data_IF_011161332141
#
_entry.id   IF_011161332141
#
_cell.length_a   1.000
_cell.length_b   1.000
_cell.length_c   1.000
_cell.angle_alpha   90.00
_cell.angle_beta   90.00
_cell.angle_gamma   90.00
#
_symmetry.space_group_name_H-M   'P 1'
#
loop_
_entity.id
_entity.type
_entity.pdbx_description
1 polymer ?
#
# COMPACT_ATOMS: atom_id res chain seq x y z
N UNK A 1 -17.08 -56.85 14.91
CA UNK A 1 -15.70 -56.52 13.92
C UNK A 1 -16.50 -55.60 13.10
N UNK A 2 -16.26 -53.73 12.95
CA UNK A 2 -16.33 -53.17 11.97
C UNK A 2 -17.29 -52.07 12.53
N UNK A 3 -17.11 -51.51 13.30
CA UNK A 3 -18.34 -50.24 13.60
C UNK A 3 -17.16 -49.54 14.92
N UNK A 4 -16.13 -49.27 14.79
CA UNK A 4 -15.47 -48.41 15.52
C UNK A 4 -14.22 -48.05 14.54
N UNK A 5 -14.53 -47.14 13.75
CA UNK A 5 -13.09 -46.48 12.73
C UNK A 5 -13.77 -45.64 11.71
N UNK A 6 -14.63 -44.95 11.78
CA UNK A 6 -15.51 -43.84 11.09
C UNK A 6 -15.50 -42.25 12.25
N UNK A 7 -15.05 -42.19 13.56
CA UNK A 7 -15.48 -41.22 14.32
C UNK A 7 -13.90 -40.10 14.32
N UNK A 8 -12.69 -40.84 14.29
CA UNK A 8 -11.73 -39.51 14.02
C UNK A 8 -11.81 -38.67 12.31
N UNK A 9 -12.20 -39.25 11.25
CA UNK A 9 -12.42 -38.69 10.10
C UNK A 9 -13.02 -37.20 10.20
N UNK A 10 -14.59 -37.46 10.74
CA UNK A 10 -15.26 -36.39 10.75
C UNK A 10 -14.86 -35.18 11.11
N UNK A 11 -13.92 -35.33 12.79
CA UNK A 11 -13.62 -34.05 13.30
C UNK A 11 -12.30 -33.70 12.75
N UNK A 12 -11.51 -34.42 11.47
CA UNK A 12 -10.57 -33.44 10.78
C UNK A 12 -11.26 -33.05 9.91
N UNK A 13 -12.58 -32.70 9.41
CA UNK A 13 -13.52 -31.95 8.29
C UNK A 13 -13.57 -30.96 9.12
N UNK A 14 -14.21 -30.58 10.45
CA UNK A 14 -14.52 -30.08 10.90
C UNK A 14 -13.75 -28.65 11.11
N UNK A 15 -12.33 -28.68 11.51
CA UNK A 15 -11.28 -27.87 11.88
C UNK A 15 -10.60 -27.26 10.40
N UNK A 16 -10.95 -27.88 9.16
CA UNK A 16 -10.92 -27.49 7.78
C UNK A 16 -11.24 -26.51 7.40
N UNK A 17 -12.76 -26.10 8.08
CA UNK A 17 -13.44 -24.72 7.62
C UNK A 17 -12.72 -23.48 8.18
N UNK A 18 -11.87 -23.27 7.53
CA UNK A 18 -11.44 -21.54 7.82
C UNK A 18 -12.61 -21.03 7.26
N UNK A 19 -13.36 -19.82 7.71
CA UNK A 19 -14.02 -19.02 7.24
C UNK A 19 -13.05 -18.17 6.02
N UNK A 20 -13.57 -18.06 4.46
CA UNK A 20 -12.59 -17.37 4.17
C UNK A 20 -13.08 -15.91 4.51
N UNK A 21 -11.53 -15.07 4.51
CA UNK A 21 -11.69 -13.74 4.68
C UNK A 21 -13.08 -13.05 3.78
N UNK A 22 -13.43 -11.96 3.87
CA UNK A 22 -14.71 -11.58 3.54
C UNK A 22 -13.80 -10.63 2.31
N UNK A 23 -14.17 -10.70 1.40
CA UNK A 23 -13.21 -10.45 -0.01
C UNK A 23 -13.54 -9.01 0.08
N UNK A 24 -12.20 -8.12 0.33
CA UNK A 24 -11.82 -6.42 0.13
C UNK A 24 -12.40 -6.22 -0.58
N UNK A 25 -13.60 -5.09 -0.41
CA UNK A 25 -14.37 -4.35 -1.19
C UNK A 25 -14.15 -3.21 -0.58
N UNK A 26 -13.54 -2.01 -1.90
CA UNK A 26 -14.27 -0.15 -1.82
C UNK A 26 -15.59 -0.42 -1.37
N UNK A 27 -15.99 0.57 -0.70
CA UNK A 27 -17.19 1.23 -0.65
C UNK A 27 -16.92 2.51 -1.29
N UNK A 28 -16.76 3.04 -2.07
CA UNK A 28 -16.48 4.32 -2.53
C UNK A 28 -17.76 5.05 -3.22
N UNK A 29 -18.48 5.82 -2.84
CA UNK A 29 -19.70 6.17 -3.90
C UNK A 29 -19.17 7.28 -5.29
N UNK A 30 -17.65 7.55 -4.90
CA UNK A 30 -17.46 7.97 -6.41
C UNK A 30 -15.88 7.48 -6.71
N UNK A 31 -16.22 6.05 -7.49
CA UNK A 31 -15.07 5.16 -7.96
C UNK A 31 -14.28 6.03 -9.01
N UNK A 32 -13.30 6.07 -8.69
CA UNK A 32 -12.10 7.12 -9.35
C UNK A 32 -10.39 6.02 -8.93
N UNK A 33 -9.39 7.21 -9.78
CA UNK A 33 -8.10 6.57 -9.48
C UNK A 33 -8.22 8.35 -8.38
N UNK A 34 -8.07 8.01 -7.38
CA UNK A 34 -7.73 9.51 -6.39
C UNK A 34 -6.07 9.36 -6.74
N UNK A 35 -5.67 10.71 -6.65
CA UNK A 35 -4.13 10.93 -6.49
C UNK A 35 -4.11 11.62 -5.06
N UNK A 36 -2.94 11.66 -4.35
CA UNK A 36 -2.88 12.56 -2.98
C UNK A 36 -1.46 12.82 -3.35
N UNK A 37 -0.87 14.03 -2.94
CA UNK A 37 0.13 14.78 -2.47
C UNK A 37 0.22 15.46 -1.42
N UNK A 38 1.22 15.49 0.03
CA UNK A 38 1.65 16.20 0.96
C UNK A 38 2.61 16.53 1.33
N UNK A 39 2.92 17.48 1.93
CA UNK A 39 4.55 17.49 2.50
C UNK A 39 4.67 16.85 3.17
N UNK A 40 6.04 16.04 3.67
CA UNK A 40 6.38 15.11 4.75
C UNK A 40 6.51 16.12 5.99
N UNK A 41 6.97 17.30 5.80
CA UNK A 41 6.93 18.12 6.98
C UNK A 41 5.58 18.53 7.03
N UNK A 42 4.86 18.53 6.85
CA UNK A 42 3.50 18.92 7.06
C UNK A 42 2.72 17.86 8.00
N UNK A 43 2.51 16.64 7.48
CA UNK A 43 2.12 15.16 8.31
C UNK A 43 2.99 15.02 9.72
N UNK A 44 4.31 15.25 9.52
CA UNK A 44 5.47 14.68 10.94
C UNK A 44 5.83 16.25 11.18
N UNK A 45 5.61 17.28 12.10
CA UNK A 45 6.47 17.94 12.49
C UNK A 45 8.05 17.71 12.82
N UNK A 46 8.54 16.28 12.90
CA UNK A 46 9.89 15.79 13.84
C UNK A 46 10.26 15.72 11.84
N UNK A 47 9.82 15.72 11.44
CA UNK A 47 10.83 15.85 10.02
C UNK A 47 11.75 16.84 9.95
N UNK A 48 12.82 16.15 9.43
CA UNK A 48 14.41 16.73 9.59
C UNK A 48 15.15 16.50 8.07
N UNK A 49 15.64 17.69 7.32
CA UNK A 49 16.32 17.52 6.47
C UNK A 49 17.95 16.74 6.97
N UNK A 50 17.98 16.22 5.57
CA UNK A 50 18.78 15.00 5.69
C UNK A 50 19.93 15.14 4.37
N UNK A 51 21.02 16.16 4.35
CA UNK A 51 21.38 16.27 3.14
C UNK A 51 22.01 15.14 2.58
N UNK A 52 22.64 14.28 3.55
CA UNK A 52 23.48 13.05 3.62
C UNK A 52 23.12 12.21 2.38
N UNK A 53 21.99 12.28 2.07
CA UNK A 53 20.92 11.13 1.29
C UNK A 53 20.56 12.34 0.16
N UNK A 54 20.25 13.60 0.25
CA UNK A 54 20.20 14.68 -0.20
C UNK A 54 18.57 14.79 -0.34
N UNK A 55 18.22 14.70 0.89
CA UNK A 55 16.43 15.10 1.35
C UNK A 55 16.59 16.12 1.60
N UNK A 56 16.22 16.78 1.56
CA UNK A 56 15.90 18.54 1.35
C UNK A 56 14.35 18.39 1.46
N UNK A 57 14.20 19.54 2.47
CA UNK A 57 12.72 19.79 2.97
C UNK A 57 12.23 20.86 1.76
N UNK A 58 13.35 21.70 1.34
CA UNK A 58 13.57 22.73 0.11
C UNK A 58 14.72 23.25 -0.13
N UNK A 59 14.28 23.72 -1.54
CA UNK A 59 15.49 24.12 -2.87
C UNK A 59 15.33 24.92 -3.59
N UNK A 60 16.01 26.31 -3.66
CA UNK A 60 15.25 26.84 -4.20
C UNK A 60 13.77 27.65 -4.12
N UNK A 61 14.03 27.93 -2.79
CA UNK A 61 12.38 28.81 -2.12
C UNK A 61 10.74 27.02 -2.75
N UNK A 62 11.39 25.98 -3.15
CA UNK A 62 10.45 24.78 -3.55
C UNK A 62 10.61 23.97 -2.57
N UNK A 63 9.61 23.32 -2.59
CA UNK A 63 9.51 21.86 -1.46
C UNK A 63 10.32 21.08 -2.33
N UNK A 64 10.46 20.61 -1.58
CA UNK A 64 11.27 18.69 -1.64
C UNK A 64 10.92 17.45 -1.23
N UNK A 65 10.17 17.77 -0.19
CA UNK A 65 10.01 16.45 0.68
C UNK A 65 7.92 16.53 0.52
N UNK A 66 7.89 16.46 -1.09
CA UNK A 66 6.59 15.96 -1.41
C UNK A 66 6.68 14.43 -1.10
N UNK A 67 5.34 14.01 -0.71
CA UNK A 67 4.97 12.91 -0.75
C UNK A 67 3.70 12.34 -1.90
N UNK A 68 3.80 11.30 -2.78
CA UNK A 68 2.89 10.91 -3.74
C UNK A 68 2.07 9.72 -3.21
N UNK A 69 0.85 9.58 -2.99
CA UNK A 69 0.19 8.52 -3.28
C UNK A 69 -1.15 8.39 -4.12
N UNK A 70 -1.22 7.03 -4.53
CA UNK A 70 -2.51 6.82 -5.17
C UNK A 70 -3.04 5.76 -5.18
N UNK A 71 -4.01 5.50 -5.40
CA UNK A 71 -5.45 4.48 -5.32
C UNK A 71 -6.34 4.28 -6.16
N UNK A 72 -6.73 3.56 -6.96
CA UNK A 72 -7.98 3.14 -8.04
C UNK A 72 -8.50 2.51 -7.66
N UNK A 73 -9.94 3.17 -7.05
CA UNK A 73 -11.12 2.38 -6.05
C UNK A 73 -12.28 1.57 -7.48
N UNK A 74 -12.16 1.72 -9.03
CA UNK A 74 -12.37 0.94 -9.58
C UNK A 74 -12.78 -0.56 -9.74
N UNK A 75 -11.08 -0.60 -9.54
CA UNK A 75 -9.93 -1.97 -9.46
C UNK A 75 -9.85 -2.47 -7.97
N UNK A 76 -10.57 -4.00 -8.00
CA UNK A 76 -10.76 -4.70 -6.63
C UNK A 76 -9.46 -4.88 -5.97
N UNK A 77 -9.49 -4.47 -4.66
CA UNK A 77 -8.23 -4.47 -4.14
C UNK A 77 -7.34 -5.83 -3.36
N UNK A 78 -6.21 -5.88 -3.30
CA UNK A 78 -5.81 -6.94 -2.83
C UNK A 78 -5.17 -6.74 -1.44
N UNK A 79 -5.52 -5.65 -0.93
CA UNK A 79 -5.32 -4.92 0.83
C UNK A 79 -3.86 -4.80 0.56
N UNK A 80 -3.06 -4.58 0.10
CA UNK A 80 -1.39 -4.51 -0.22
C UNK A 80 -0.77 -2.89 -0.39
N UNK A 81 -0.05 -2.49 0.59
CA UNK A 81 0.70 -1.05 -0.23
C UNK A 81 2.17 -1.42 -0.59
N UNK A 82 2.51 -0.42 -1.37
CA UNK A 82 3.11 -0.75 -2.49
C UNK A 82 4.03 0.82 -1.61
N UNK A 83 5.60 0.41 -1.38
CA UNK A 83 6.22 1.63 -0.58
C UNK A 83 7.35 1.73 -2.12
N UNK A 84 7.17 2.42 -2.51
CA UNK A 84 7.77 2.82 -4.28
C UNK A 84 9.10 3.95 -3.13
N UNK A 85 10.10 3.25 -3.33
CA UNK A 85 11.26 4.13 -3.06
C UNK A 85 12.19 4.54 -4.07
N UNK A 86 11.62 4.95 -5.38
CA UNK A 86 12.28 5.99 -6.13
C UNK A 86 11.77 7.17 -6.45
N UNK A 87 12.26 7.14 -7.24
CA UNK A 87 11.76 8.95 -8.01
C UNK A 87 9.80 9.03 -8.48
N UNK A 88 9.25 10.10 -8.32
CA UNK A 88 7.49 9.78 -8.92
C UNK A 88 7.55 9.42 -10.40
N UNK A 89 6.91 8.19 -11.00
CA UNK A 89 6.54 8.01 -12.36
C UNK A 89 5.18 7.76 -12.46
N UNK A 90 4.21 8.61 -12.79
CA UNK A 90 2.71 8.64 -13.30
C UNK A 90 2.43 7.77 -13.59
N UNK A 91 3.02 6.74 -14.65
CA UNK A 91 2.77 5.40 -15.48
C UNK A 91 2.69 4.44 -15.03
N UNK A 92 3.93 4.47 -13.78
CA UNK A 92 4.07 3.70 -12.87
C UNK A 92 3.24 3.31 -11.68
N UNK A 93 2.79 4.22 -10.83
CA UNK A 93 1.79 4.83 -10.46
C UNK A 93 0.25 4.08 -10.72
N UNK A 94 -0.09 4.30 -12.27
CA UNK A 94 -1.43 3.71 -12.31
C UNK A 94 -0.95 2.35 -13.14
N UNK A 95 0.23 2.25 -13.53
CA UNK A 95 0.03 0.49 -13.50
C UNK A 95 0.10 0.06 -12.11
N UNK A 96 0.63 0.14 -11.14
CA UNK A 96 0.55 -0.41 -9.96
C UNK A 96 -1.22 -0.26 -9.66
N UNK A 97 -1.53 0.47 -9.62
CA UNK A 97 -3.11 0.73 -9.16
C UNK A 97 -3.90 -0.70 -10.29
N UNK A 98 -3.38 -0.24 -11.51
CA UNK A 98 -4.21 -1.34 -12.23
C UNK A 98 -4.32 -2.60 -11.74
N UNK A 99 -3.77 -3.18 -10.95
CA UNK A 99 -2.93 -4.30 -10.37
C UNK A 99 -3.98 -4.86 -8.76
N UNK A 100 -4.86 -3.40 -8.60
CA UNK A 100 -5.63 -3.65 -6.96
C UNK A 100 -4.83 -3.25 -6.54
N UNK A 101 -3.75 -2.44 -6.26
CA UNK A 101 -2.37 -2.21 -5.29
C UNK A 101 -3.00 -0.94 -5.14
N UNK A 102 -2.13 -0.33 -3.58
CA UNK A 102 -1.99 1.12 -2.97
C UNK A 102 -0.77 1.40 -3.30
N UNK A 103 -0.69 2.27 -4.20
CA UNK A 103 1.06 2.82 -3.99
C UNK A 103 1.40 4.30 -2.98
N UNK A 104 2.37 4.38 -2.50
CA UNK A 104 2.83 5.41 -1.64
C UNK A 104 4.64 5.50 -1.89
N UNK A 105 5.03 6.40 -2.60
CA UNK A 105 6.19 7.11 -2.38
C UNK A 105 6.71 8.05 -1.41
N UNK A 106 7.49 7.30 -0.52
CA UNK A 106 8.13 8.11 0.61
C UNK A 106 9.16 9.02 0.23
N UNK A 107 9.30 10.35 -0.11
CA UNK A 107 10.44 10.87 -0.18
C UNK A 107 11.83 10.84 0.26
N UNK A 108 11.85 10.40 1.19
CA UNK A 108 13.01 10.05 2.02
C UNK A 108 13.93 9.00 1.44
N UNK A 109 13.34 8.25 1.33
CA UNK A 109 13.59 6.59 1.13
C UNK A 109 14.45 6.89 -0.51
N UNK A 110 14.21 7.40 -1.39
CA UNK A 110 15.24 7.68 -2.60
C UNK A 110 16.51 8.14 -2.27
N UNK A 111 17.02 8.39 -1.42
CA UNK A 111 18.78 8.59 -0.53
C UNK A 111 19.38 7.26 -0.35
N UNK A 112 18.38 6.19 0.50
CA UNK A 112 19.19 4.90 1.36
C UNK A 112 19.24 3.87 0.46
N UNK A 113 18.54 3.89 -0.82
CA UNK A 113 19.11 2.70 -1.93
C UNK A 113 19.77 3.15 -3.07
N UNK A 114 20.34 3.65 -3.46
CA UNK A 114 21.05 4.13 -4.64
C UNK A 114 22.30 3.01 -4.70
#
# INVERSE_FOLDING_TARGET
MKRLLFLPLLLCVLTALRAADVPLKFNDPTPKRYELKARASVIDPRVQAHPEINFLLEKDGKPQDNEDASVDTRVAPQGKLVIWLMGYSAPLFERVNSYGLHILRVHYANGWVR
#
